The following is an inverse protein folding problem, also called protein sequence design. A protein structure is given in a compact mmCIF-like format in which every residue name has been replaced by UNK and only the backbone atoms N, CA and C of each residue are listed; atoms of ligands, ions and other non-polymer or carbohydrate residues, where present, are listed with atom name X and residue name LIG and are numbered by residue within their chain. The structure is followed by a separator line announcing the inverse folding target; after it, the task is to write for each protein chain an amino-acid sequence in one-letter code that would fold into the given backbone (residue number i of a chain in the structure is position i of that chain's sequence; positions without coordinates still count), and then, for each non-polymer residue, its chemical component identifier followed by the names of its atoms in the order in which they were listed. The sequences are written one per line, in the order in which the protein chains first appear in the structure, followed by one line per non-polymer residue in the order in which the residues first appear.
data_IF_905269348786
#
_entry.id   IF_905269348786
#
_cell.length_a   1.000
_cell.length_b   1.000
_cell.length_c   1.000
_cell.angle_alpha   90.00
_cell.angle_beta   90.00
_cell.angle_gamma   90.00
#
_symmetry.space_group_name_H-M   'P 1'
#
loop_
_entity.id
_entity.type
_entity.pdbx_description
1 polymer ?
#
# COMPACT_ATOMS: atom_id res chain seq x y z
N UNK A 1 11.91 -42.56 -17.22
CA UNK A 1 11.25 -41.55 -18.98
C UNK A 1 10.60 -40.43 -18.40
N UNK A 2 11.25 -38.83 -18.07
CA UNK A 2 10.24 -38.03 -17.71
C UNK A 2 9.22 -37.96 -17.82
N UNK A 3 7.76 -37.21 -17.45
CA UNK A 3 7.10 -35.70 -18.08
C UNK A 3 6.36 -35.80 -17.67
N UNK A 4 6.03 -34.69 -16.31
CA UNK A 4 5.05 -33.65 -15.87
C UNK A 4 4.91 -33.74 -14.65
N UNK A 5 6.66 -32.37 -14.43
CA UNK A 5 5.71 -31.27 -14.00
C UNK A 5 5.37 -30.12 -13.86
N UNK A 6 3.88 -29.98 -14.00
CA UNK A 6 3.10 -29.32 -14.51
C UNK A 6 3.10 -27.78 -13.14
N UNK A 7 3.73 -27.34 -13.92
CA UNK A 7 4.29 -25.83 -12.28
C UNK A 7 2.96 -25.62 -11.81
N UNK A 8 2.86 -25.31 -10.75
CA UNK A 8 2.12 -24.59 -10.25
C UNK A 8 2.36 -22.68 -10.52
N UNK A 9 1.64 -22.45 -10.88
CA UNK A 9 1.38 -21.01 -11.50
C UNK A 9 1.15 -20.33 -9.92
N UNK A 10 1.87 -19.52 -9.29
CA UNK A 10 2.25 -18.97 -8.23
C UNK A 10 1.57 -17.58 -8.84
N UNK A 11 0.15 -17.80 -8.73
CA UNK A 11 -0.49 -16.21 -8.82
C UNK A 11 0.27 -15.36 -7.90
N UNK A 12 0.60 -14.36 -7.97
CA UNK A 12 1.14 -13.53 -7.46
C UNK A 12 0.38 -12.66 -5.93
N UNK A 13 -0.80 -13.22 -6.02
CA UNK A 13 -2.17 -12.88 -4.57
C UNK A 13 -2.19 -14.42 -4.20
N UNK A 14 -1.87 -15.58 -3.96
CA UNK A 14 -1.36 -16.69 -3.60
C UNK A 14 -1.92 -17.16 -2.41
N UNK A 15 -2.92 -16.83 -1.75
CA UNK A 15 -3.08 -17.27 -0.30
C UNK A 15 -2.03 -17.61 0.38
N UNK A 16 -1.65 -16.76 1.27
CA UNK A 16 -0.57 -17.38 2.71
C UNK A 16 -0.43 -16.68 3.93
N UNK A 17 -1.26 -17.58 4.34
CA UNK A 17 -1.43 -17.37 6.40
C UNK A 17 -1.40 -16.01 6.87
N UNK A 18 -2.44 -15.91 7.40
CA UNK A 18 -2.34 -14.78 8.40
C UNK A 18 -1.79 -14.49 9.57
N UNK A 19 -0.84 -13.16 9.71
CA UNK A 19 -0.41 -12.78 10.30
C UNK A 19 -1.70 -12.31 10.74
N UNK A 20 -2.33 -12.10 12.44
CA UNK A 20 -3.19 -11.00 12.95
C UNK A 20 -2.86 -9.96 13.11
N UNK A 21 -2.50 -8.83 12.23
CA UNK A 21 -2.64 -7.74 12.67
C UNK A 21 -4.17 -7.41 13.52
N UNK A 22 -4.08 -6.59 14.56
CA UNK A 22 -6.09 -6.06 15.39
C UNK A 22 -6.25 -5.47 14.37
N UNK A 23 -7.49 -5.90 13.48
CA UNK A 23 -8.25 -5.32 12.12
C UNK A 23 -9.25 -4.42 12.79
N UNK A 24 -8.77 -3.32 11.77
CA UNK A 24 -10.64 -2.30 12.23
C UNK A 24 -11.49 -3.70 11.42
N UNK A 25 -11.93 -4.65 12.09
CA UNK A 25 -12.79 -5.28 11.99
C UNK A 25 -14.15 -4.65 12.42
N UNK A 26 -14.97 -3.83 12.12
CA UNK A 26 -16.52 -3.83 12.51
C UNK A 26 -16.98 -5.42 12.04
N UNK A 27 -17.39 -5.77 12.83
CA UNK A 27 -18.03 -7.14 12.77
C UNK A 27 -19.89 -6.97 11.97
N UNK A 28 -19.83 -7.75 10.95
CA UNK A 28 -21.26 -7.64 10.29
C UNK A 28 -21.34 -7.82 8.67
N UNK A 29 -22.43 -7.71 8.15
CA UNK A 29 -22.59 -8.34 6.66
C UNK A 29 -22.57 -6.81 6.06
N UNK A 30 -21.73 -5.66 5.90
CA UNK A 30 -21.09 -4.47 5.45
C UNK A 30 -20.17 -4.24 4.40
N UNK A 31 -20.47 -3.88 3.72
CA UNK A 31 -19.45 -3.11 2.03
C UNK A 31 -17.99 -3.22 2.89
N UNK A 32 -17.14 -3.94 2.74
CA UNK A 32 -16.21 -3.17 3.11
C UNK A 32 -15.31 -1.70 2.25
N UNK A 33 -14.64 -1.13 2.86
CA UNK A 33 -14.23 -0.22 2.59
C UNK A 33 -12.96 0.56 2.83
N UNK A 34 -12.36 1.21 2.36
CA UNK A 34 -10.91 1.82 2.44
C UNK A 34 -10.95 3.80 2.84
N UNK A 35 -10.31 4.04 3.84
CA UNK A 35 -10.64 5.96 3.83
C UNK A 35 -8.62 5.97 3.40
N UNK A 36 -8.86 6.50 2.38
CA UNK A 36 -7.16 6.91 1.74
C UNK A 36 -6.50 7.96 2.36
N UNK A 37 -5.21 8.18 2.80
CA UNK A 37 -4.49 9.37 3.76
C UNK A 37 -5.20 10.67 3.21
N UNK A 38 -5.70 10.72 1.56
CA UNK A 38 -6.24 12.25 1.00
C UNK A 38 -8.06 12.47 1.38
N UNK A 39 -8.32 11.37 2.55
CA UNK A 39 -9.50 11.72 3.06
C UNK A 39 -10.96 11.30 2.14
N UNK A 40 -10.37 10.34 1.23
CA UNK A 40 -11.66 9.51 0.08
C UNK A 40 -11.52 7.93 0.71
N UNK A 41 -12.67 8.12 0.81
CA UNK A 41 -13.49 6.83 1.49
C UNK A 41 -14.06 6.56 0.15
N UNK A 42 -13.02 5.01 -0.38
CA UNK A 42 -13.42 4.22 -1.99
C UNK A 42 -14.46 3.13 -1.09
N UNK A 43 -15.15 2.25 -1.66
CA UNK A 43 -16.11 1.06 -1.69
C UNK A 43 -16.39 -0.06 -2.86
N UNK A 44 -16.35 -0.59 -2.83
CA UNK A 44 -16.86 -1.59 -4.37
C UNK A 44 -18.22 -2.07 -4.33
N UNK A 45 -19.02 -1.67 -5.11
CA UNK A 45 -20.08 -2.84 -5.30
C UNK A 45 -20.58 -3.75 -6.53
N UNK A 46 -20.86 -4.81 -5.81
CA UNK A 46 -21.03 -5.88 -6.94
C UNK A 46 -22.34 -6.08 -8.18
N UNK A 47 -21.45 -5.74 -9.74
CA UNK A 47 -22.42 -5.54 -10.64
C UNK A 47 -22.53 -6.45 -11.37
N UNK A 48 -22.37 -7.68 -10.66
CA UNK A 48 -23.29 -8.72 -11.39
C UNK A 48 -21.78 -9.96 -11.44
N UNK A 49 -21.51 -10.57 -12.74
CA UNK A 49 -20.84 -11.45 -13.20
C UNK A 49 -19.62 -10.86 -13.60
N UNK A 50 -20.05 -9.40 -14.12
CA UNK A 50 -19.84 -8.60 -15.33
C UNK A 50 -18.47 -7.89 -14.85
N UNK A 51 -18.75 -7.29 -13.45
CA UNK A 51 -17.47 -5.88 -12.68
C UNK A 51 -18.24 -5.62 -11.40
N UNK A 52 -17.56 -4.32 -11.21
CA UNK A 52 -17.84 -3.86 -10.02
C UNK A 52 -18.03 -2.54 -10.55
N UNK A 53 -19.05 -1.85 -9.29
CA UNK A 53 -18.82 -0.49 -9.68
C UNK A 53 -17.85 0.13 -8.47
N UNK A 54 -16.97 0.84 -8.68
CA UNK A 54 -16.29 1.62 -8.12
C UNK A 54 -16.93 2.58 -7.50
N UNK A 55 -16.80 3.15 -6.34
CA UNK A 55 -17.30 3.99 -5.61
C UNK A 55 -16.20 4.93 -5.04
N UNK A 56 -16.43 6.59 -4.90
CA UNK A 56 -15.32 7.00 -4.13
C UNK A 56 -16.23 8.66 -3.68
N UNK A 57 -15.70 8.75 -2.39
CA UNK A 57 -16.34 10.16 -1.64
C UNK A 57 -15.35 10.93 -0.73
N UNK A 58 -14.58 12.16 -1.58
CA UNK A 58 -14.00 12.95 -1.12
C UNK A 58 -15.03 13.43 0.31
N UNK A 59 -14.54 12.97 1.53
CA UNK A 59 -14.72 12.82 2.28
C UNK A 59 -14.63 14.43 3.13
N UNK A 60 -13.01 15.48 2.71
CA UNK A 60 -13.13 16.27 2.92
C UNK A 60 -13.89 17.58 2.54
N UNK A 61 -14.59 17.15 1.35
CA UNK A 61 -15.75 17.94 0.98
C UNK A 61 -16.86 18.36 2.00
N UNK A 62 -16.98 16.71 2.59
CA UNK A 62 -18.46 16.56 3.68
C UNK A 62 -17.80 17.21 4.86
N UNK A 63 -16.64 16.91 5.11
CA UNK A 63 -15.81 16.64 6.75
C UNK A 63 -14.75 18.12 6.34
N UNK A 64 -14.56 19.13 6.19
CA UNK A 64 -13.30 20.02 5.52
C UNK A 64 -12.28 20.44 6.54
N UNK A 65 -13.36 20.34 8.25
CA UNK A 65 -11.57 20.78 8.87
C UNK A 65 -11.39 19.54 9.41
N UNK A 66 -12.30 18.16 9.23
CA UNK A 66 -11.49 17.10 10.27
C UNK A 66 -10.24 16.16 9.25
N UNK A 67 -9.48 15.49 10.20
CA UNK A 67 -7.89 14.98 10.10
C UNK A 67 -8.97 13.54 9.47
N UNK A 68 -7.28 12.67 9.01
CA UNK A 68 -8.19 11.77 8.55
C UNK A 68 -8.12 10.79 9.52
N UNK A 69 -7.29 10.54 10.16
CA UNK A 69 -7.67 10.01 11.73
C UNK A 69 -8.97 9.86 11.98
N UNK A 70 -9.21 11.14 12.38
CA UNK A 70 -10.98 11.40 13.08
C UNK A 70 -11.69 11.09 11.56
N UNK A 71 -11.98 11.28 10.13
CA UNK A 71 -12.49 10.59 9.12
C UNK A 71 -12.58 8.98 9.66
N UNK A 72 -11.75 8.22 9.84
CA UNK A 72 -11.65 6.79 9.71
C UNK A 72 -12.13 6.33 10.92
N UNK A 73 -12.25 7.43 12.32
CA UNK A 73 -12.83 7.11 13.37
C UNK A 73 -14.35 7.43 13.58
N UNK A 74 -15.13 7.72 12.19
CA UNK A 74 -16.97 7.39 11.83
C UNK A 74 -16.91 6.45 11.97
N UNK A 75 -18.16 6.45 11.93
CA UNK A 75 -19.53 4.90 11.94
C UNK A 75 -19.60 5.26 10.20
N UNK A 76 -19.35 4.27 9.37
CA UNK A 76 -20.12 4.12 7.77
C UNK A 76 -20.98 3.03 7.90
N UNK A 77 -22.14 3.32 7.08
CA UNK A 77 -23.07 2.05 6.64
C UNK A 77 -23.26 2.32 5.37
N UNK A 78 -22.50 1.29 4.67
CA UNK A 78 -22.60 1.14 3.36
C UNK A 78 -23.82 -0.33 2.46
N UNK A 79 -24.48 0.28 1.52
CA UNK A 79 -25.28 -0.84 1.14
C UNK A 79 -25.20 -0.26 -0.76
N UNK A 80 -25.89 -1.68 -1.10
CA UNK A 80 -26.01 -1.28 -2.38
C UNK A 80 -27.01 0.42 -3.14
N UNK A 81 -27.76 0.69 -2.10
CA UNK A 81 -28.88 1.86 -2.13
C UNK A 81 -28.63 2.84 -1.01
N UNK A 82 -27.96 2.67 -0.22
CA UNK A 82 -27.50 3.72 1.09
C UNK A 82 -26.64 4.01 1.47
N UNK A 83 -25.88 5.29 1.64
CA UNK A 83 -24.61 5.61 1.93
C UNK A 83 -25.16 5.98 3.63
N UNK A 84 -24.67 5.90 4.44
CA UNK A 84 -24.96 6.53 5.83
C UNK A 84 -23.43 6.66 6.81
N UNK A 85 -23.34 7.96 6.94
CA UNK A 85 -22.21 8.71 7.58
C UNK A 85 -23.10 9.05 9.00
N UNK A 86 -22.03 8.45 9.80
CA UNK A 86 -22.60 8.69 11.49
C UNK A 86 -21.73 9.38 12.29
N UNK A 87 -21.43 10.64 12.84
CA UNK A 87 -21.23 11.29 13.53
C UNK A 87 -21.17 11.28 14.81
N UNK A 88 -20.91 11.73 15.81
CA UNK A 88 -21.27 11.38 17.20
C UNK A 88 -22.05 12.29 17.52
N UNK A 89 -21.30 13.65 17.30
CA UNK A 89 -21.46 15.07 17.89
C UNK A 89 -23.00 15.85 16.75
N UNK A 90 -22.47 15.10 15.61
CA UNK A 90 -23.87 15.59 14.72
C UNK A 90 -24.73 14.82 13.80
N UNK A 91 -25.63 15.91 12.96
CA UNK A 91 -26.80 14.60 12.51
C UNK A 91 -25.91 13.80 11.30
N UNK A 92 -26.57 12.71 11.38
CA UNK A 92 -25.92 11.83 10.09
C UNK A 92 -25.73 12.44 8.60
N UNK A 93 -24.71 11.90 8.32
CA UNK A 93 -24.90 12.38 6.64
C UNK A 93 -25.53 11.07 5.91
N UNK A 94 -26.36 11.27 4.93
CA UNK A 94 -27.00 9.83 4.20
C UNK A 94 -27.81 10.53 3.17
N UNK A 95 -27.29 9.25 2.17
CA UNK A 95 -28.04 9.54 0.43
C UNK A 95 -28.79 7.48 0.45
N UNK A 96 -30.13 7.87 -0.30
CA UNK A 96 -30.09 7.32 -0.89
C UNK A 96 -29.69 7.01 -2.44
N UNK A 97 -29.39 5.91 -3.10
CA UNK A 97 -28.85 5.93 -4.54
C UNK A 97 -29.06 4.63 -5.28
N UNK A 98 -29.40 5.10 -6.33
CA UNK A 98 -29.47 3.91 -7.37
C UNK A 98 -28.78 3.68 -8.38
N UNK A 99 -28.41 3.14 -8.95
CA UNK A 99 -27.51 3.20 -9.97
C UNK A 99 -28.55 2.70 -11.34
N UNK A 100 -28.33 4.04 -12.42
CA UNK A 100 -29.18 3.52 -13.66
C UNK A 100 -28.33 4.22 -14.76
N UNK A 101 -28.21 3.07 -16.33
CA UNK A 101 -27.56 3.43 -17.06
C UNK A 101 -25.92 3.55 -16.97
N UNK A 102 -25.30 2.98 -16.23
CA UNK A 102 -24.32 2.93 -15.50
C UNK A 102 -23.70 4.43 -14.92
N UNK A 103 -24.83 5.41 -14.25
CA UNK A 103 -24.92 6.38 -13.53
C UNK A 103 -25.11 6.16 -12.07
N UNK A 104 -24.37 7.18 -11.32
CA UNK A 104 -24.60 6.95 -10.38
C UNK A 104 -25.80 7.90 -9.86
N UNK A 105 -27.17 7.87 -9.37
CA UNK A 105 -28.89 8.76 -9.30
C UNK A 105 -28.88 9.08 -7.67
N UNK A 106 -28.66 10.23 -7.31
CA UNK A 106 -29.04 10.25 -5.91
C UNK A 106 -30.29 10.89 -5.65
N UNK A 107 -31.32 9.85 -5.10
CA UNK A 107 -32.45 10.24 -5.25
C UNK A 107 -33.51 10.42 -3.87
N UNK A 108 -32.79 10.65 -2.56
CA UNK A 108 -33.04 11.80 -1.61
C UNK A 108 -32.05 11.86 -0.93
N UNK A 109 -31.54 12.45 -0.03
CA UNK A 109 -30.71 12.84 0.73
C UNK A 109 -30.77 13.47 2.30
N UNK A 110 -29.80 13.60 3.18
CA UNK A 110 -29.97 14.54 4.06
C UNK A 110 -28.30 14.74 4.57
N UNK A 111 -28.76 15.97 5.48
CA UNK A 111 -27.16 16.55 5.23
C UNK A 111 -26.26 16.24 4.40
N UNK A 112 -26.70 16.34 3.10
CA UNK A 112 -25.75 16.06 2.13
C UNK A 112 -25.62 17.29 1.57
N UNK A 113 -23.97 17.47 0.96
CA UNK A 113 -24.03 18.65 0.02
C UNK A 113 -25.03 18.84 -1.43
N UNK A 114 -26.01 19.72 -1.66
CA UNK A 114 -26.19 19.47 -2.89
C UNK A 114 -26.19 19.58 -4.15
N UNK A 115 -24.72 20.04 -4.21
CA UNK A 115 -24.03 20.52 -5.54
C UNK A 115 -23.02 18.51 -5.83
N UNK A 116 -22.44 18.36 -4.77
CA UNK A 116 -21.50 17.14 -4.51
C UNK A 116 -22.27 15.84 -5.03
N UNK A 117 -21.90 15.03 -6.17
CA UNK A 117 -21.48 14.05 -6.64
C UNK A 117 -20.43 12.57 -6.24
N UNK A 118 -20.73 11.53 -5.68
CA UNK A 118 -19.87 11.00 -5.66
C UNK A 118 -19.30 10.28 -7.01
N UNK A 119 -17.42 10.61 -6.92
CA UNK A 119 -16.93 9.20 -8.16
C UNK A 119 -17.41 8.14 -8.51
N UNK A 120 -17.84 7.92 -9.76
CA UNK A 120 -18.43 6.70 -10.03
C UNK A 120 -17.97 6.14 -11.21
N UNK A 121 -17.50 4.57 -11.27
CA UNK A 121 -17.11 4.16 -12.65
C UNK A 121 -17.24 2.70 -12.19
N UNK A 122 -17.84 1.60 -13.15
CA UNK A 122 -17.88 0.69 -13.74
C UNK A 122 -16.33 -0.07 -13.93
N UNK A 123 -16.03 -1.14 -13.37
CA UNK A 123 -14.58 -2.18 -14.12
C UNK A 123 -14.98 -3.47 -14.58
N UNK A 124 -15.02 -3.44 -16.07
CA UNK A 124 -15.14 -4.54 -16.36
C UNK A 124 -14.18 -5.82 -15.61
N UNK A 125 -14.76 -6.72 -15.09
CA UNK A 125 -13.95 -8.38 -14.20
C UNK A 125 -12.76 -8.74 -15.30
N UNK A 126 -13.28 -8.21 -16.73
CA UNK A 126 -12.06 -8.72 -17.87
C UNK A 126 -11.06 -7.88 -17.74
N UNK A 127 -11.37 -6.49 -17.50
CA UNK A 127 -10.23 -5.56 -17.49
C UNK A 127 -9.54 -5.65 -16.01
N UNK A 128 -9.75 -6.07 -14.57
CA UNK A 128 -9.29 -6.78 -13.85
C UNK A 128 -8.35 -7.66 -13.92
N UNK A 129 -9.02 -8.67 -14.21
CA UNK A 129 -7.64 -9.93 -14.74
C UNK A 129 -6.90 -9.71 -15.93
N UNK A 130 -6.77 -8.67 -16.52
CA UNK A 130 -6.07 -8.37 -17.86
C UNK A 130 -4.87 -7.85 -16.22
N UNK A 131 -5.15 -6.37 -15.65
CA UNK A 131 -4.35 -5.68 -14.93
C UNK A 131 -3.63 -7.16 -14.15
N UNK A 132 -4.22 -7.78 -13.63
CA UNK A 132 -3.73 -9.16 -12.66
C UNK A 132 -2.42 -9.61 -13.49
N UNK A 133 -2.52 -10.29 -14.25
CA UNK A 133 -2.37 -10.78 -15.33
C UNK A 133 -1.06 -9.91 -15.68
N UNK A 134 -0.39 -8.72 -16.35
CA UNK A 134 0.05 -7.72 -16.45
C UNK A 134 1.42 -8.18 -14.98
N UNK A 135 1.06 -7.91 -13.89
CA UNK A 135 2.01 -8.09 -13.10
C UNK A 135 2.38 -9.54 -12.65
N UNK A 136 0.99 -10.73 -12.95
CA UNK A 136 2.13 -12.26 -13.45
C UNK A 136 2.75 -12.18 -14.00
N UNK A 137 2.74 -11.92 -15.63
CA UNK A 137 3.65 -11.92 -16.68
C UNK A 137 5.26 -11.33 -16.78
N UNK A 138 5.05 -9.99 -15.94
CA UNK A 138 5.82 -9.34 -15.58
C UNK A 138 5.57 -8.11 -17.06
N UNK A 139 4.77 -7.86 -17.22
CA UNK A 139 5.15 -7.02 -18.40
C UNK A 139 5.30 -5.56 -17.80
N UNK A 140 6.06 -4.71 -17.95
CA UNK A 140 6.05 -3.50 -17.26
C UNK A 140 5.83 -2.84 -18.59
N UNK A 141 5.48 -2.91 -19.50
CA UNK A 141 4.95 -1.87 -20.79
C UNK A 141 3.62 -1.60 -20.48
N UNK A 142 2.98 -2.74 -20.55
CA UNK A 142 1.31 -3.19 -20.17
C UNK A 142 1.29 -1.90 -18.72
N UNK A 143 1.83 -2.45 -17.80
CA UNK A 143 1.56 -1.74 -16.61
C UNK A 143 2.08 -0.16 -16.98
N UNK A 144 2.92 0.11 -17.42
CA UNK A 144 3.25 2.19 -17.44
C UNK A 144 2.10 2.27 -18.50
N UNK A 145 1.52 1.56 -18.96
CA UNK A 145 -0.21 1.81 -19.88
C UNK A 145 -1.03 2.03 -18.82
N UNK A 146 -1.51 1.45 -18.11
CA UNK A 146 -2.36 1.77 -17.64
C UNK A 146 -2.38 3.32 -16.05
N UNK A 147 -1.03 3.93 -16.66
CA UNK A 147 -1.27 5.24 -15.71
C UNK A 147 -1.61 6.19 -16.27
N UNK A 148 -1.86 5.91 -17.60
CA UNK A 148 -2.74 6.93 -18.50
C UNK A 148 -3.81 6.80 -18.70
N UNK A 149 -4.94 5.42 -17.82
CA UNK A 149 -5.87 4.68 -17.77
C UNK A 149 -6.53 6.01 -17.19
N UNK A 150 -6.25 6.72 -16.17
CA UNK A 150 -6.64 7.04 -15.02
C UNK A 150 -8.04 6.41 -14.22
N UNK A 151 -7.50 5.15 -13.93
CA UNK A 151 -8.29 3.80 -13.72
C UNK A 151 -8.33 4.62 -11.75
N UNK A 152 -9.42 3.92 -10.91
CA UNK A 152 -9.65 3.90 -9.90
C UNK A 152 -8.89 3.25 -8.70
N UNK A 153 -7.37 3.19 -8.51
CA UNK A 153 -6.37 2.12 -8.51
C UNK A 153 -6.80 1.77 -6.80
N UNK A 154 -6.83 2.69 -6.13
CA UNK A 154 -7.48 2.22 -4.51
C UNK A 154 -8.84 1.33 -4.24
N UNK A 155 -10.14 2.02 -5.32
CA UNK A 155 -10.74 0.25 -4.90
C UNK A 155 -10.36 -1.04 -6.44
N UNK A 156 -9.54 -0.62 -7.16
CA UNK A 156 -9.30 -1.91 -7.50
C UNK A 156 -8.23 -2.75 -6.79
N UNK A 157 -7.75 -1.91 -5.93
CA UNK A 157 -6.97 -2.43 -4.52
C UNK A 157 -7.26 -2.74 -3.40
N UNK A 158 -8.23 -2.28 -3.40
CA UNK A 158 -9.18 -2.82 -2.31
C UNK A 158 -10.18 -4.25 -2.55
N UNK A 159 -10.38 -3.90 -4.28
CA UNK A 159 -10.91 -5.18 -4.93
C UNK A 159 -10.26 -6.67 -4.76
N UNK A 160 -8.72 -6.68 -5.15
CA UNK A 160 -7.96 -7.50 -4.85
C UNK A 160 -7.77 -8.09 -3.67
N UNK A 161 -7.64 -7.24 -2.19
CA UNK A 161 -7.55 -7.31 -1.26
C UNK A 161 -8.24 -7.99 -0.59
N UNK A 162 -9.84 -8.39 -1.46
CA UNK A 162 -10.82 -8.61 -0.97
C UNK A 162 -10.75 -10.49 -1.59
N UNK A 163 -10.63 -9.94 -2.86
CA UNK A 163 -10.88 -11.43 -3.51
C UNK A 163 -9.26 -12.29 -2.83
N UNK A 164 -8.38 -12.23 -2.59
CA UNK A 164 -7.72 -12.36 -1.87
C UNK A 164 -7.86 -12.99 -0.34
N UNK A 165 -8.34 -12.58 0.11
CA UNK A 165 -9.26 -12.83 1.65
C UNK A 165 -7.85 -12.15 2.86
N UNK A 166 -7.35 -10.96 2.37
CA UNK A 166 -6.68 -10.02 3.15
C UNK A 166 -7.71 -9.06 4.04
N UNK A 167 -7.38 -8.67 5.33
CA UNK A 167 -8.03 -8.13 6.53
C UNK A 167 -7.89 -6.72 6.09
N UNK A 168 -6.82 -6.07 5.00
CA UNK A 168 -6.68 -4.57 4.74
C UNK A 168 -5.93 -4.98 3.53
N UNK A 169 -5.89 -3.20 2.75
CA UNK A 169 -5.29 -3.21 1.45
C UNK A 169 -3.68 -2.86 2.13
N UNK A 170 -3.69 -2.65 3.39
CA UNK A 170 -2.26 -2.26 3.64
C UNK A 170 -1.43 -4.01 3.50
N UNK A 171 -1.89 -4.92 4.08
CA UNK A 171 -1.83 -6.56 4.48
C UNK A 171 -1.23 -6.75 2.97
N UNK A 172 -2.81 -6.72 2.21
CA UNK A 172 -2.37 -6.87 0.63
C UNK A 172 -1.00 -6.27 -0.04
N UNK A 173 -0.92 -4.91 0.23
CA UNK A 173 0.01 -4.00 -0.61
C UNK A 173 1.57 -4.51 -0.14
N UNK A 174 1.50 -5.17 0.75
CA UNK A 174 2.61 -5.80 1.52
C UNK A 174 3.35 -6.76 1.12
N UNK A 175 1.79 -7.81 1.51
CA UNK A 175 2.38 -8.99 0.48
C UNK A 175 2.74 -8.69 -0.76
N UNK A 176 1.93 -8.04 -1.55
CA UNK A 176 2.09 -7.84 -3.33
C UNK A 176 3.83 -7.38 -3.29
N UNK A 177 3.76 -6.98 -2.60
CA UNK A 177 5.37 -6.12 -2.92
C UNK A 177 6.22 -6.96 -2.68
N UNK A 178 6.21 -7.48 -1.25
CA UNK A 178 7.23 -8.92 -1.09
C UNK A 178 7.59 -10.44 -2.12
N UNK A 179 6.49 -10.57 -2.90
CA UNK A 179 6.23 -11.82 -3.83
C UNK A 179 6.84 -11.19 -5.17
N UNK A 180 6.50 -9.89 -5.50
CA UNK A 180 7.18 -9.30 -6.75
C UNK A 180 8.87 -9.09 -6.46
N UNK A 181 9.37 -8.71 -5.31
CA UNK A 181 10.45 -8.48 -5.04
C UNK A 181 11.50 -9.71 -4.78
N UNK A 182 10.67 -11.19 -4.30
CA UNK A 182 11.21 -12.19 -3.80
C UNK A 182 11.65 -13.38 -5.45
N UNK A 183 10.74 -12.33 -6.61
CA UNK A 183 11.08 -12.68 -7.73
C UNK A 183 11.95 -11.99 -8.06
N UNK A 184 12.32 -11.33 -7.68
CA UNK A 184 14.25 -10.49 -8.01
C UNK A 184 13.37 -9.54 -8.89
N UNK A 185 12.07 -9.19 -9.23
CA UNK A 185 11.46 -8.06 -10.31
C UNK A 185 11.20 -6.29 -9.61
N UNK A 186 12.33 -5.72 -9.24
CA UNK A 186 12.24 -4.49 -8.76
C UNK A 186 11.68 -3.45 -9.78
N UNK A 187 11.61 -3.24 -10.83
CA UNK A 187 11.44 -2.61 -11.98
C UNK A 187 9.71 -2.73 -11.64
N UNK A 188 9.16 -3.59 -11.96
CA UNK A 188 7.44 -4.20 -11.49
C UNK A 188 7.27 -3.95 -9.88
N UNK A 189 8.26 -4.08 -8.88
CA UNK A 189 7.71 -3.78 -7.33
C UNK A 189 7.53 -2.63 -7.66
N UNK A 190 8.43 -1.59 -8.00
CA UNK A 190 8.35 0.32 -8.67
C UNK A 190 7.28 0.71 -9.03
N UNK A 191 6.98 0.42 -10.14
CA UNK A 191 5.53 0.35 -10.77
C UNK A 191 4.17 0.17 -10.14
N UNK A 192 4.38 -1.10 -9.50
CA UNK A 192 3.36 -1.45 -8.20
C UNK A 192 2.80 -0.03 -7.30
N UNK A 193 4.41 0.25 -7.22
CA UNK A 193 4.00 1.28 -5.50
C UNK A 193 3.64 2.43 -6.09
N UNK A 194 4.08 2.69 -7.70
CA UNK A 194 3.54 4.29 -8.20
C UNK A 194 2.71 4.26 -8.36
N UNK A 195 1.45 3.22 -8.63
CA UNK A 195 0.20 3.16 -8.90
C UNK A 195 -0.24 3.21 -7.98
N UNK A 196 -0.25 2.33 -6.95
CA UNK A 196 -0.96 1.82 -5.75
C UNK A 196 -0.77 2.57 -4.63
N UNK A 197 0.42 3.05 -3.99
CA UNK A 197 0.79 3.05 -2.50
C UNK A 197 1.81 4.26 -2.60
N UNK A 198 1.45 5.04 -3.86
CA UNK A 198 2.75 6.97 -3.91
C UNK A 198 2.26 7.48 -2.79
N UNK A 199 0.95 7.72 -2.94
CA UNK A 199 0.13 8.47 -1.95
C UNK A 199 -0.12 8.01 -0.48
N UNK A 200 -0.21 6.90 -0.28
CA UNK A 200 -0.07 6.08 1.24
C UNK A 200 1.04 6.28 2.16
N UNK A 201 0.95 7.03 2.78
CA UNK A 201 1.48 7.07 4.40
C UNK A 201 1.30 6.28 5.32
N UNK A 202 0.35 5.51 5.55
CA UNK A 202 0.11 4.33 5.80
C UNK A 202 1.18 3.22 5.95
N UNK A 203 1.58 2.97 4.30
CA UNK A 203 2.32 1.66 4.03
C UNK A 203 3.54 1.71 4.33
N UNK A 204 3.85 0.21 4.80
CA UNK A 204 5.35 0.21 5.14
C UNK A 204 6.11 0.06 4.00
N UNK A 205 6.75 1.02 3.55
CA UNK A 205 8.24 1.20 2.44
C UNK A 205 9.46 0.34 2.60
N UNK A 206 9.80 -0.18 3.56
CA UNK A 206 10.50 -0.70 4.14
C UNK A 206 11.02 -1.91 3.18
N UNK A 207 10.66 -2.91 2.82
CA UNK A 207 10.80 -3.50 1.99
C UNK A 207 11.49 -3.57 0.44
N UNK A 208 10.66 -2.24 0.02
CA UNK A 208 10.75 -1.50 -1.91
C UNK A 208 12.15 -0.71 -1.25
N UNK A 209 11.87 -0.25 -0.49
CA UNK A 209 13.32 0.90 -0.27
C UNK A 209 14.27 0.49 0.02
N UNK A 210 14.82 -0.65 0.58
CA UNK A 210 16.00 -1.60 0.89
C UNK A 210 16.47 -2.26 -0.30
N UNK A 211 15.37 -2.95 -0.79
CA UNK A 211 16.10 -2.74 -2.38
C UNK A 211 16.28 -2.21 -3.55
N UNK A 212 15.63 -0.81 -3.48
CA UNK A 212 15.82 0.35 -4.22
C UNK A 212 17.56 0.77 -3.74
N UNK A 213 17.81 0.74 -2.23
CA UNK A 213 18.93 0.99 -1.73
C UNK A 213 19.93 0.17 -2.17
N UNK A 214 19.93 -1.06 -2.50
CA UNK A 214 21.17 -2.28 -2.80
C UNK A 214 21.03 -2.01 -4.47
N UNK A 215 19.98 -1.27 -5.20
CA UNK A 215 20.15 -1.23 -6.65
C UNK A 215 20.25 0.28 -6.49
N UNK A 216 20.94 1.13 -5.77
CA UNK A 216 21.73 2.32 -6.04
C UNK A 216 20.02 3.46 -6.70
N UNK A 217 18.70 2.94 -6.46
CA UNK A 217 17.96 3.91 -7.58
C UNK A 217 17.78 4.74 -6.10
N UNK A 218 18.67 5.90 -6.60
CA UNK A 218 18.45 7.35 -5.84
C UNK A 218 17.78 8.38 -6.42
N UNK A 219 16.77 8.10 -7.26
CA UNK A 219 15.46 8.96 -8.68
C UNK A 219 14.41 8.31 -7.63
N UNK A 220 14.27 6.96 -7.56
CA UNK A 220 13.27 6.14 -6.57
C UNK A 220 13.09 6.91 -5.69
N UNK A 221 14.47 6.45 -4.67
CA UNK A 221 14.46 6.98 -3.23
C UNK A 221 13.62 8.13 -2.91
N UNK A 222 14.53 9.01 -3.72
CA UNK A 222 13.71 10.80 -3.91
C UNK A 222 12.58 10.98 -3.63
N UNK A 223 11.74 9.90 -4.67
CA UNK A 223 10.15 10.55 -4.88
C UNK A 223 9.28 9.57 -4.20
N UNK A 224 9.97 8.77 -3.40
CA UNK A 224 9.28 7.57 -2.36
C UNK A 224 8.90 8.59 -1.19
N UNK A 225 7.58 8.40 -0.47
CA UNK A 225 7.75 8.81 1.51
C UNK A 225 8.67 7.94 1.91
N UNK A 226 9.21 8.65 2.78
CA UNK A 226 10.41 7.68 3.97
C UNK A 226 9.48 7.25 4.85
N UNK A 227 8.21 6.25 4.91
CA UNK A 227 7.75 6.50 6.27
C UNK A 227 8.16 5.70 7.03
N UNK A 228 8.79 4.38 6.25
CA UNK A 228 9.70 3.74 7.48
C UNK A 228 11.03 3.97 7.74
N UNK A 229 11.29 5.23 7.31
CA UNK A 229 12.78 5.68 7.46
C UNK A 229 13.70 5.18 8.90
N UNK A 230 12.76 4.96 10.08
CA UNK A 230 13.79 4.51 11.23
C UNK A 230 13.07 3.54 11.45
N UNK A 231 12.55 2.54 10.71
CA UNK A 231 12.19 1.26 11.22
C UNK A 231 13.09 0.05 10.79
N UNK A 232 13.01 -0.57 12.18
CA UNK A 232 14.16 -2.03 12.19
C UNK A 232 13.35 -2.72 11.59
N UNK A 233 13.34 -2.63 9.94
CA UNK A 233 12.97 -4.41 9.58
C UNK A 233 14.13 -5.33 9.07
N UNK A 234 13.62 -6.65 8.52
CA UNK A 234 14.14 -7.70 8.36
C UNK A 234 15.36 -7.37 7.41
N UNK A 235 16.67 -7.61 7.37
CA UNK A 235 17.21 -6.96 6.54
C UNK A 235 17.78 -8.42 5.61
N UNK A 236 18.15 -9.77 6.26
CA UNK A 236 19.01 -10.92 5.95
C UNK A 236 18.35 -11.95 6.88
N UNK A 237 17.83 -12.77 5.82
CA UNK A 237 17.41 -14.64 6.77
C UNK A 237 18.75 -15.27 6.38
N UNK A 238 19.23 -16.07 7.28
CA UNK A 238 20.64 -16.96 7.52
C UNK A 238 19.69 -18.51 7.60
N UNK A 239 21.07 -19.00 7.01
CA UNK A 239 20.40 -20.79 7.18
C UNK A 239 20.23 -21.11 8.68
N UNK A 240 20.31 -21.19 9.58
CA UNK A 240 19.91 -21.49 10.50
C UNK A 240 18.68 -20.57 10.95
N UNK A 241 17.80 -19.94 10.15
CA UNK A 241 16.88 -19.35 10.37
C UNK A 241 17.24 -17.50 11.45
N UNK A 242 17.83 -17.67 11.67
CA UNK A 242 18.25 -16.50 12.46
C UNK A 242 18.04 -15.72 11.39
N UNK A 243 17.89 -13.69 11.86
CA UNK A 243 18.05 -13.01 10.72
C UNK A 243 18.60 -11.90 11.29
N UNK A 244 19.20 -10.65 10.33
CA UNK A 244 19.57 -9.54 10.85
C UNK A 244 18.26 -8.65 10.40
N UNK A 245 18.42 -7.11 11.26
CA UNK A 245 17.92 -6.12 11.03
C UNK A 245 18.52 -5.18 11.04
N UNK A 246 17.91 -4.37 10.60
CA UNK A 246 18.56 -2.92 10.04
C UNK A 246 17.60 -1.57 10.06
N UNK A 247 17.52 -0.91 9.69
CA UNK A 247 17.20 0.35 9.48
C UNK A 247 17.53 0.63 7.85
N UNK A 248 16.87 1.88 6.98
CA UNK A 248 17.00 2.10 5.81
C UNK A 248 18.78 2.78 5.89
N UNK A 249 18.94 3.56 7.11
CA UNK A 249 19.88 4.25 7.40
C UNK A 249 21.45 2.72 7.87
N UNK A 250 20.98 1.78 8.18
CA UNK A 250 21.86 0.80 8.57
C UNK A 250 22.30 -0.28 7.18
N UNK A 251 21.14 -0.72 6.46
CA UNK A 251 21.39 -0.76 5.00
C UNK A 251 22.17 0.18 4.29
N UNK A 252 22.34 1.48 4.04
CA UNK A 252 22.77 1.97 3.31
C UNK A 252 24.49 1.73 3.77
N UNK A 253 24.77 1.98 5.18
CA UNK A 253 25.87 1.98 5.65
C UNK A 253 26.77 0.65 5.20
N UNK A 254 25.53 -0.69 5.52
CA UNK A 254 25.84 -2.08 4.99
C UNK A 254 26.66 -2.37 3.29
N UNK A 255 26.15 -1.48 2.60
CA UNK A 255 26.04 -1.04 1.28
C UNK A 255 27.54 0.00 1.17
N UNK A 256 27.95 0.43 2.13
CA UNK A 256 29.06 1.35 1.79
C UNK A 256 28.45 2.43 1.24
N UNK A 257 27.12 3.19 0.72
CA UNK A 257 26.67 4.26 -0.09
C UNK A 257 26.60 5.07 0.34
N UNK A 258 28.08 6.36 0.64
CA UNK A 258 28.02 7.45 1.60
C UNK A 258 26.60 8.49 0.63
N UNK A 259 26.19 8.56 -0.57
CA UNK A 259 25.44 9.56 -1.13
C UNK A 259 24.07 9.24 -0.30
N UNK A 260 23.61 7.80 -0.70
CA UNK A 260 22.52 7.17 0.09
C UNK A 260 21.99 7.55 1.72
N UNK A 261 23.51 7.23 2.64
CA UNK A 261 23.76 7.90 3.65
C UNK A 261 23.16 9.20 4.35
N UNK A 262 24.16 10.29 3.40
CA UNK A 262 23.59 11.54 3.65
C UNK A 262 22.45 11.94 3.57
N UNK A 263 22.13 11.42 2.50
CA UNK A 263 20.25 11.73 1.54
C UNK A 263 19.50 11.30 3.17
N UNK A 264 19.67 9.95 3.88
CA UNK A 264 18.73 9.42 4.68
C UNK A 264 19.05 10.53 6.17
N UNK A 265 20.49 10.81 6.64
CA UNK A 265 20.45 11.62 7.41
C UNK A 265 19.83 12.94 7.29
N UNK A 266 19.94 13.56 6.16
CA UNK A 266 19.45 14.69 5.88
C UNK A 266 17.52 14.99 6.34
N UNK A 267 16.86 13.72 5.93
CA UNK A 267 16.07 13.51 6.32
C UNK A 267 15.48 13.12 7.43
N UNK A 268 16.19 12.98 8.33
CA UNK A 268 16.09 12.84 9.71
C UNK A 268 15.98 11.12 10.23
N UNK A 269 17.28 10.49 9.59
CA UNK A 269 17.29 8.86 9.91
C UNK A 269 18.25 8.95 11.27
N UNK A 270 17.63 7.61 12.07
CA UNK A 270 17.80 8.09 13.48
C UNK A 270 19.20 7.02 13.72
N UNK A 271 20.00 7.35 14.25
CA UNK A 271 21.64 6.88 14.50
C UNK A 271 22.00 6.10 15.41
N UNK A 272 20.87 5.71 16.21
CA UNK A 272 21.16 5.08 17.39
C UNK A 272 20.49 3.69 17.66
N UNK A 273 19.79 3.11 17.01
CA UNK A 273 19.61 1.76 16.68
C UNK A 273 19.48 1.68 15.35
N UNK A 274 20.44 1.42 14.34
CA UNK A 274 20.42 0.91 12.73
C UNK A 274 20.42 -0.13 12.42
N UNK A 275 21.17 -1.39 13.33
CA UNK A 275 21.28 -2.66 12.95
C UNK A 275 21.15 -3.18 14.26
N UNK A 276 20.26 -4.53 14.37
CA UNK A 276 20.58 -5.52 15.62
C UNK A 276 21.10 -6.93 14.41
N UNK A 277 22.13 -7.76 15.13
CA UNK A 277 21.82 -9.05 15.08
C UNK A 277 22.18 -9.91 16.85
N UNK A 278 21.27 -10.71 16.74
CA UNK A 278 20.90 -11.32 17.75
C UNK A 278 20.62 -10.30 19.38
N UNK A 279 21.68 -10.14 20.44
CA UNK A 279 21.06 -9.25 21.00
C UNK A 279 22.47 -8.01 20.63
N UNK A 280 23.20 -8.24 19.54
CA UNK A 280 24.01 -7.15 19.46
C UNK A 280 23.56 -5.75 18.64
N UNK A 281 22.99 -4.23 19.02
CA UNK A 281 22.38 -3.65 18.89
C UNK A 281 23.81 -2.49 18.58
N UNK A 282 24.10 -2.30 17.18
CA UNK A 282 24.63 -1.13 16.74
C UNK A 282 24.25 0.30 16.29
N UNK A 283 24.81 1.59 16.59
CA UNK A 283 24.79 2.77 16.22
C UNK A 283 25.09 3.11 15.03
N UNK A 284 24.87 3.75 14.02
CA UNK A 284 25.47 4.16 12.48
C UNK A 284 27.11 4.08 12.52
N UNK A 285 27.30 4.96 13.95
CA UNK A 285 29.22 5.07 14.20
C UNK A 285 29.26 3.60 13.79
N UNK A 286 28.79 2.87 14.61
CA UNK A 286 29.54 1.22 15.44
C UNK A 286 29.51 0.77 14.13
N UNK A 287 28.56 1.12 13.33
CA UNK A 287 28.15 0.12 12.13
C UNK A 287 29.06 0.51 10.81
N UNK A 288 29.57 1.84 11.12
CA UNK A 288 30.41 2.39 9.77
C UNK A 288 31.74 2.03 10.29
N UNK A 289 32.29 2.04 11.64
CA UNK A 289 33.57 1.08 12.19
C UNK A 289 33.70 -0.21 11.87
N UNK A 290 32.53 -1.27 12.00
CA UNK A 290 32.57 -2.65 11.59
C UNK A 290 32.34 -2.80 10.41
N UNK A 291 32.18 -1.60 9.42
CA UNK A 291 32.36 -2.06 7.97
C UNK A 291 33.36 -1.34 7.17
N UNK A 292 34.37 -0.72 8.32
CA UNK A 292 35.76 0.11 7.72
C UNK A 292 35.21 1.09 6.59
N UNK A 293 34.57 1.71 6.75
CA UNK A 293 33.74 2.88 6.08
C UNK A 293 34.17 4.13 6.47
N UNK A 294 35.83 4.96 6.26
CA UNK A 294 35.58 5.84 6.52
C UNK A 294 35.32 6.91 6.10
N UNK A 295 34.67 7.00 5.17
CA UNK A 295 33.81 8.17 4.35
C UNK A 295 32.69 8.48 5.03
N UNK A 296 32.08 7.49 5.37
CA UNK A 296 30.71 7.61 5.81
C UNK A 296 30.38 7.60 7.74
N UNK A 297 32.07 7.27 8.11
CA UNK A 297 31.97 7.71 9.81
C UNK A 297 32.42 8.93 9.80
N UNK A 298 32.79 10.09 8.80
CA UNK A 298 32.84 11.45 8.75
C UNK A 298 31.46 11.99 8.08
N UNK A 299 30.84 11.48 8.25
CA UNK A 299 29.20 12.08 8.50
C UNK A 299 28.29 12.14 9.76
N UNK A 300 29.19 11.47 10.94
CA UNK A 300 28.81 11.57 12.40
C UNK A 300 29.64 11.77 13.26
N UNK A 301 30.78 12.88 12.23
CA UNK A 301 31.81 13.86 13.42
C UNK A 301 31.17 15.25 13.22
#
# INVERSE_FOLDING_TARGET
MLCLLAGLATSLFAYQNKIVFQSQQQPGSRIPFYITEQGTLCYNLHADKLGVYAIQINLNRLFPTATTAHLRSKHYELSDSTITIINYAEPAISINYRIANNTFVIAKSSNWLADYQPEFQFIALDSLRHMENLFDTNDLSGLMQLEVAKLPFENILLFFSQLHGFSTVEEFSSNAIHRILEKGQYAIAKQFHHLFLAKNRQFNDFEILKIAIEKNDMDFIRKTCLNSLNRLGIDEIKADYSFTQCTLLGKAILIKNKIIVDYLLQNGANTEKVYQYESDVLSAFQLAERTKSKKIMKLFQ
#
